data_IF_953283095913
#
_entry.id   IF_953283095913
#
_cell.length_a   1.000
_cell.length_b   1.000
_cell.length_c   1.000
_cell.angle_alpha   90.00
_cell.angle_beta   90.00
_cell.angle_gamma   90.00
#
_symmetry.space_group_name_H-M   'P 1'
#
loop_
_entity.id
_entity.type
_entity.pdbx_description
1 polymer ?
#
# COMPACT_ATOMS: atom_id res chain seq x y z
N UNK A 1 -22.54 -29.97 -8.09
CA UNK A 1 -21.30 -29.80 -7.87
C UNK A 1 -20.93 -28.44 -8.61
N UNK A 2 -20.76 -26.81 -8.17
CA UNK A 2 -20.64 -25.68 -9.08
C UNK A 2 -19.35 -25.29 -8.44
N UNK A 3 -18.71 -25.42 -9.69
CA UNK A 3 -17.10 -24.97 -8.85
C UNK A 3 -17.13 -22.74 -8.74
N UNK A 4 -17.16 -22.70 -7.84
CA UNK A 4 -17.17 -21.16 -7.21
C UNK A 4 -15.55 -20.71 -8.06
N UNK A 5 -15.25 -20.55 -9.08
CA UNK A 5 -14.35 -19.69 -9.49
C UNK A 5 -14.35 -18.35 -8.71
N UNK A 6 -13.79 -18.77 -7.12
CA UNK A 6 -13.44 -17.53 -6.31
C UNK A 6 -12.49 -17.19 -6.53
N UNK A 7 -12.85 -15.56 -6.83
CA UNK A 7 -11.99 -15.00 -7.30
C UNK A 7 -11.70 -14.52 -5.56
N UNK A 8 -10.33 -13.51 -4.98
CA UNK A 8 -10.31 -13.81 -4.15
C UNK A 8 -10.59 -12.41 -3.56
N UNK A 9 -11.21 -12.13 -2.37
CA UNK A 9 -11.92 -10.78 -2.37
C UNK A 9 -10.51 -9.98 -2.92
N UNK A 10 -11.42 -8.53 -2.81
CA UNK A 10 -10.03 -7.70 -3.15
C UNK A 10 -9.38 -7.20 -1.70
N UNK A 11 -8.55 -6.74 -2.07
CA UNK A 11 -7.65 -6.21 -1.18
C UNK A 11 -7.54 -4.65 -1.12
N UNK A 12 -7.75 -3.60 -0.26
CA UNK A 12 -7.85 -2.55 -0.32
C UNK A 12 -6.42 -2.52 0.39
N UNK A 13 -5.73 -0.94 -0.69
CA UNK A 13 -4.42 -0.79 -0.61
C UNK A 13 -4.66 0.77 -0.48
N UNK A 14 -3.83 1.09 0.44
CA UNK A 14 -3.51 2.89 0.59
C UNK A 14 -1.74 2.66 0.13
N UNK A 15 -1.48 3.76 -0.44
CA UNK A 15 -0.36 4.16 -1.65
C UNK A 15 0.20 5.39 -1.15
N UNK A 16 1.78 5.40 -0.91
CA UNK A 16 1.95 7.01 -0.49
C UNK A 16 3.10 6.80 -1.37
N UNK A 17 3.24 8.21 -2.24
CA UNK A 17 4.19 8.29 -3.21
C UNK A 17 4.98 9.82 -3.30
N UNK A 18 5.85 10.22 -4.31
CA UNK A 18 6.05 11.78 -4.38
C UNK A 18 5.11 12.33 -4.87
N UNK A 19 4.74 11.54 -6.35
CA UNK A 19 4.29 12.42 -7.22
C UNK A 19 2.48 11.49 -7.63
N UNK A 20 1.08 12.24 -7.48
CA UNK A 20 -0.20 11.13 -7.23
C UNK A 20 -0.31 10.51 -8.89
N UNK A 21 -0.34 12.03 -9.58
CA UNK A 21 -0.73 11.19 -11.24
C UNK A 21 -0.54 10.14 -11.66
N UNK A 22 1.38 10.07 -11.62
CA UNK A 22 2.07 8.66 -11.95
C UNK A 22 1.61 7.68 -10.81
N UNK A 23 1.75 7.43 -9.68
CA UNK A 23 1.08 6.90 -9.20
C UNK A 23 -0.07 6.29 -9.04
N UNK A 24 -1.71 6.96 -9.53
CA UNK A 24 -2.86 6.83 -9.83
C UNK A 24 -2.71 6.19 -11.16
N UNK A 25 -1.80 6.67 -12.16
CA UNK A 25 -2.29 5.70 -13.66
C UNK A 25 -1.46 4.40 -13.24
N UNK A 26 -0.39 4.19 -12.89
CA UNK A 26 0.97 2.89 -12.77
C UNK A 26 0.58 2.12 -11.67
N UNK A 27 -0.14 2.40 -10.93
CA UNK A 27 0.06 1.08 -10.46
C UNK A 27 -1.45 0.02 -9.99
N UNK A 28 -2.30 0.53 -10.11
CA UNK A 28 -3.77 0.03 -11.02
C UNK A 28 -2.53 -0.93 -11.97
N UNK A 29 -2.39 -0.73 -13.09
CA UNK A 29 -1.86 -1.32 -14.00
C UNK A 29 -1.11 -2.23 -13.64
N UNK A 30 0.42 -1.98 -12.32
CA UNK A 30 1.12 -3.25 -11.70
C UNK A 30 0.25 -4.33 -11.69
N UNK A 31 -1.21 -3.93 -10.87
CA UNK A 31 -1.73 -4.82 -9.78
C UNK A 31 -2.53 -5.66 -11.00
N UNK A 32 -3.14 -5.25 -12.45
CA UNK A 32 -3.94 -6.06 -12.80
C UNK A 32 -2.93 -7.08 -14.01
N UNK A 33 -1.38 -6.18 -13.95
CA UNK A 33 -0.85 -7.38 -15.33
C UNK A 33 -0.36 -8.45 -14.47
N UNK A 34 -0.09 -8.12 -12.71
CA UNK A 34 0.42 -9.53 -11.57
C UNK A 34 -0.90 -10.41 -11.56
N UNK A 35 -1.89 -9.89 -11.84
CA UNK A 35 -3.37 -10.78 -11.68
C UNK A 35 -4.06 -10.71 -10.29
N UNK A 36 -3.46 -9.80 -9.50
CA UNK A 36 -3.19 -9.46 -7.88
C UNK A 36 -4.67 -9.02 -7.53
N UNK A 37 -4.95 -9.29 -5.77
CA UNK A 37 -5.99 -9.25 -5.89
C UNK A 37 -6.17 -7.78 -4.93
N UNK A 38 -4.81 -6.68 -5.25
CA UNK A 38 -4.84 -5.61 -4.75
C UNK A 38 -5.82 -4.46 -5.44
N UNK A 39 -6.16 -3.16 -4.78
CA UNK A 39 -7.20 -2.36 -5.25
C UNK A 39 -6.99 -1.14 -4.47
N UNK A 40 -5.92 0.14 -5.13
CA UNK A 40 -5.69 1.23 -4.63
C UNK A 40 -6.93 1.74 -4.33
N UNK A 41 -7.07 2.20 -2.66
CA UNK A 41 -8.15 2.63 -2.25
C UNK A 41 -7.79 4.23 -2.16
N UNK A 42 -6.46 4.56 -1.78
CA UNK A 42 -6.41 6.14 -2.25
C UNK A 42 -4.49 6.31 -1.97
N UNK A 43 -4.04 6.92 -3.04
CA UNK A 43 -2.78 7.42 -3.51
C UNK A 43 -2.53 8.81 -2.08
N UNK A 44 -1.48 8.90 -1.69
CA UNK A 44 -1.34 10.07 -0.92
C UNK A 44 0.30 10.67 -1.26
N UNK A 45 0.04 11.95 -1.51
CA UNK A 45 1.53 12.06 -1.92
C UNK A 45 2.37 12.96 -1.32
N UNK A 46 3.52 13.71 -1.70
CA UNK A 46 4.08 14.91 -0.80
C UNK A 46 4.07 16.06 -1.94
N UNK A 47 3.66 16.25 -3.14
CA UNK A 47 3.72 17.07 -4.04
C UNK A 47 2.73 17.83 -4.77
N UNK A 48 1.75 17.24 -5.45
CA UNK A 48 0.68 17.14 -6.31
C UNK A 48 -0.23 17.98 -5.49
N UNK A 49 -0.69 17.36 -4.50
CA UNK A 49 -2.12 17.50 -4.04
C UNK A 49 -1.82 18.84 -3.13
N UNK A 50 -2.99 19.31 -3.15
CA UNK A 50 -2.60 20.67 -2.76
C UNK A 50 -2.61 21.02 -1.14
N UNK A 51 -1.70 21.84 -0.56
CA UNK A 51 -2.09 22.53 0.95
C UNK A 51 -3.42 22.44 1.64
N UNK A 52 -4.28 21.83 1.96
CA UNK A 52 -3.57 21.11 3.77
C UNK A 52 -3.78 19.51 3.30
N UNK A 53 -4.09 19.14 2.35
CA UNK A 53 -4.65 17.77 1.92
C UNK A 53 -3.46 16.30 1.52
N UNK A 54 -2.51 17.16 1.45
CA UNK A 54 -1.11 16.42 0.87
C UNK A 54 -1.04 14.90 2.38
N UNK A 55 -0.13 14.45 2.14
CA UNK A 55 0.49 13.49 2.92
C UNK A 55 0.89 14.43 4.45
N UNK A 56 0.51 14.18 4.98
CA UNK A 56 0.93 14.47 6.74
C UNK A 56 0.35 12.86 7.50
N UNK A 57 1.44 12.66 8.79
CA UNK A 57 0.95 11.29 9.63
C UNK A 57 -0.68 11.89 10.07
N UNK A 58 -1.31 12.86 10.49
CA UNK A 58 -2.75 13.63 10.48
C UNK A 58 -3.64 13.35 9.28
N UNK A 59 -3.07 13.38 8.25
CA UNK A 59 -3.95 13.02 7.03
C UNK A 59 -4.28 11.38 6.68
N UNK A 60 -2.90 11.19 6.94
CA UNK A 60 -2.46 9.60 6.73
C UNK A 60 -3.97 8.71 7.61
N UNK A 61 -3.50 9.34 8.63
CA UNK A 61 -4.67 8.44 9.66
C UNK A 61 -6.23 8.94 9.76
N UNK A 62 -6.79 9.54 8.98
CA UNK A 62 -7.64 10.78 8.46
C UNK A 62 -8.56 9.40 7.64
N UNK A 63 -7.13 8.93 6.51
CA UNK A 63 -7.65 8.21 5.25
C UNK A 63 -8.33 6.82 5.67
N UNK A 64 -7.04 6.25 6.56
CA UNK A 64 -7.30 5.17 7.05
C UNK A 64 -8.45 4.79 8.00
N UNK A 65 -8.81 5.64 8.87
CA UNK A 65 -10.13 5.58 9.97
C UNK A 65 -11.12 5.76 8.97
N UNK A 66 -11.37 6.27 7.80
CA UNK A 66 -12.47 6.47 7.15
C UNK A 66 -12.66 5.78 5.85
N UNK A 67 -11.91 5.31 5.06
CA UNK A 67 -11.87 4.19 4.12
C UNK A 67 -12.62 2.71 4.41
N UNK A 68 -13.66 2.88 3.47
CA UNK A 68 -14.51 1.14 3.71
C UNK A 68 -14.45 0.93 2.21
N UNK A 69 -14.44 -0.14 1.73
CA UNK A 69 -13.69 -1.35 2.60
C UNK A 69 -12.39 -0.84 3.23
N UNK A 70 -12.21 -1.60 4.73
CA UNK A 70 -11.10 -1.00 5.58
C UNK A 70 -9.62 -1.50 4.51
N UNK A 71 -8.75 -0.48 4.78
CA UNK A 71 -7.46 -0.69 4.45
C UNK A 71 -7.07 -2.22 4.79
N UNK A 72 -6.25 -2.40 4.29
CA UNK A 72 -5.34 -4.12 4.36
C UNK A 72 -3.80 -4.04 4.22
N UNK A 73 -3.60 -3.54 3.40
CA UNK A 73 -2.10 -3.37 2.73
C UNK A 73 -1.93 -1.80 3.19
N UNK A 74 -0.66 -1.26 2.76
CA UNK A 74 0.22 -0.40 2.81
C UNK A 74 1.53 -0.48 2.00
N UNK A 75 1.49 0.71 1.17
CA UNK A 75 2.70 0.67 0.12
C UNK A 75 3.54 2.45 0.58
N UNK A 76 4.68 2.23 1.41
CA UNK A 76 5.42 2.98 1.25
C UNK A 76 6.37 2.99 -0.23
N UNK A 77 6.21 4.17 -0.84
CA UNK A 77 6.74 3.85 -2.23
C UNK A 77 8.05 4.35 -2.65
N UNK A 78 8.74 3.93 -3.69
CA UNK A 78 10.21 4.85 -3.73
C UNK A 78 10.70 5.95 -3.57
N UNK A 79 9.79 6.98 -4.09
CA UNK A 79 10.24 8.27 -3.98
C UNK A 79 9.64 8.71 -2.58
N UNK A 80 9.80 7.81 -1.51
CA UNK A 80 9.03 8.73 -0.10
C UNK A 80 10.65 8.74 0.62
N UNK A 81 11.16 9.41 1.17
CA UNK A 81 12.03 9.58 2.35
C UNK A 81 12.35 8.33 3.05
N UNK A 82 13.30 8.08 2.87
CA UNK A 82 13.33 6.19 4.42
C UNK A 82 13.34 6.99 5.47
N UNK A 83 13.49 8.05 5.97
CA UNK A 83 13.33 8.67 6.96
C UNK A 83 11.89 9.38 7.75
N UNK A 84 10.87 8.82 6.89
CA UNK A 84 9.75 9.21 7.17
C UNK A 84 9.05 7.28 7.38
N UNK A 85 9.59 6.33 6.84
CA UNK A 85 8.98 5.09 7.05
C UNK A 85 8.66 4.78 8.65
N UNK A 86 9.38 5.50 9.62
CA UNK A 86 8.77 4.89 10.82
C UNK A 86 7.86 5.95 10.98
N UNK A 87 7.53 7.07 11.35
CA UNK A 87 6.41 7.73 11.55
C UNK A 87 5.36 6.81 10.80
N UNK A 88 5.04 7.12 8.85
CA UNK A 88 3.99 6.41 8.57
C UNK A 88 3.78 4.84 9.07
N UNK A 89 4.56 4.35 9.73
CA UNK A 89 4.35 2.63 10.28
C UNK A 89 3.77 2.98 11.60
N UNK A 90 4.10 3.85 11.80
CA UNK A 90 3.42 4.35 13.34
C UNK A 90 2.12 4.62 13.36
N UNK A 91 1.83 5.57 12.26
CA UNK A 91 0.38 5.89 11.99
C UNK A 91 -0.71 4.24 11.32
N UNK A 92 -0.10 3.77 10.94
CA UNK A 92 -0.41 2.26 10.26
C UNK A 92 -0.74 1.54 11.49
N UNK A 93 0.26 1.19 12.17
CA UNK A 93 0.37 0.08 13.59
C UNK A 93 -0.85 0.64 14.62
N UNK A 94 -1.03 1.84 14.41
CA UNK A 94 -2.45 2.75 15.38
C UNK A 94 -3.53 2.18 14.06
N UNK A 95 -3.49 2.58 13.13
CA UNK A 95 -4.79 2.08 12.55
C UNK A 95 -5.26 0.48 12.71
N UNK A 96 -4.41 0.12 13.02
CA UNK A 96 -4.42 -1.54 12.79
C UNK A 96 -4.72 -2.00 14.27
N UNK A 97 -4.35 -1.22 15.71
CA UNK A 97 -4.89 -1.94 16.85
C UNK A 97 -6.24 -0.89 17.31
N UNK A 98 -6.65 0.51 16.77
CA UNK A 98 -7.81 1.27 16.96
C UNK A 98 -8.81 0.85 15.70
N UNK A 99 -8.52 0.60 14.91
CA UNK A 99 -9.66 -0.16 14.07
C UNK A 99 -9.74 -1.24 13.49
N UNK A 100 -9.14 -2.04 13.02
CA UNK A 100 -9.04 -3.21 12.38
C UNK A 100 -9.26 -4.31 13.84
N UNK A 101 -8.51 -4.43 14.78
CA UNK A 101 -8.65 -5.00 15.75
C UNK A 101 -10.17 -5.06 16.46
N UNK A 102 -10.19 -4.31 16.37
CA UNK A 102 -11.87 -3.29 17.37
C UNK A 102 -12.34 -3.99 16.42
N UNK A 103 -12.99 -3.58 14.90
CA UNK A 103 -13.95 -3.88 13.70
C UNK A 103 -14.23 -5.02 13.49
N UNK A 104 -12.96 -5.98 13.56
CA UNK A 104 -12.79 -7.40 13.92
C UNK A 104 -13.99 -8.30 14.08
N UNK A 105 -14.38 -9.10 13.45
CA UNK A 105 -15.45 -10.63 13.84
C UNK A 105 -14.75 -11.42 13.96
N UNK A 106 -13.01 -11.75 13.75
CA UNK A 106 -12.81 -12.77 13.73
C UNK A 106 -11.48 -12.52 14.63
N UNK A 107 -10.82 -13.00 15.75
CA UNK A 107 -9.55 -12.72 16.83
C UNK A 107 -8.57 -12.27 16.19
N UNK A 108 -8.29 -13.22 14.69
CA UNK A 108 -7.30 -13.06 13.99
C UNK A 108 -7.31 -12.74 12.55
N UNK A 109 -8.43 -12.13 12.35
CA UNK A 109 -8.39 -11.45 10.82
C UNK A 109 -7.67 -10.20 10.82
N UNK A 110 -8.16 -9.38 12.02
CA UNK A 110 -7.01 -7.97 11.85
C UNK A 110 -5.69 -8.13 11.56
N UNK A 111 -4.93 -9.60 11.84
CA UNK A 111 -3.99 -10.37 11.51
C UNK A 111 -3.31 -10.36 9.80
N UNK A 112 -4.21 -10.19 9.03
CA UNK A 112 -4.04 -10.48 8.28
C UNK A 112 -3.72 -9.09 7.24
N UNK A 113 -2.89 -8.30 7.44
CA UNK A 113 -2.50 -6.73 7.43
C UNK A 113 -1.01 -6.57 6.91
N UNK A 114 -0.48 -5.70 5.73
CA UNK A 114 1.11 -6.07 5.90
C UNK A 114 1.08 -4.35 5.09
N UNK A 115 2.35 -4.18 5.33
CA UNK A 115 3.28 -2.57 5.05
C UNK A 115 4.30 -3.08 3.94
N UNK A 116 4.40 -2.35 2.45
CA UNK A 116 5.71 -2.82 1.72
C UNK A 116 6.19 -1.71 1.70
N UNK A 117 7.06 -1.07 2.38
CA UNK A 117 8.05 -0.12 3.00
C UNK A 117 9.23 -0.03 1.89
N UNK A 118 9.06 0.44 0.82
CA UNK A 118 10.02 0.21 -0.60
C UNK A 118 11.07 0.97 -0.60
N UNK A 119 10.90 2.39 0.35
CA UNK A 119 11.63 3.53 0.27
C UNK A 119 13.09 2.75 1.05
N UNK A 120 12.84 1.59 1.87
CA UNK A 120 13.83 1.18 2.70
C UNK A 120 15.20 0.34 1.78
N UNK A 121 14.91 -0.09 0.79
CA UNK A 121 15.36 -1.02 -0.19
C UNK A 121 15.62 -0.14 -1.55
N UNK A 122 15.07 0.16 -2.05
CA UNK A 122 14.65 0.87 -3.79
C UNK A 122 14.24 2.49 -3.50
N UNK A 123 14.73 3.12 -2.59
CA UNK A 123 14.46 4.42 -2.65
C UNK A 123 15.33 4.91 -4.01
N UNK A 124 14.57 5.98 -4.55
CA UNK A 124 14.74 7.16 -5.29
C UNK A 124 14.51 8.30 -4.85
N UNK A 125 16.03 9.66 -5.17
CA UNK A 125 15.47 11.10 -5.24
C UNK A 125 14.29 11.24 -6.30
N UNK A 126 13.24 11.92 -6.19
CA UNK A 126 12.12 12.23 -6.94
C UNK A 126 12.72 13.42 -7.49
N UNK A 127 13.84 14.29 -6.80
CA UNK A 127 14.20 15.66 -7.97
C UNK A 127 15.38 15.48 -8.95
N UNK A 128 15.46 13.91 -8.88
CA UNK A 128 16.69 13.22 -9.94
C UNK A 128 15.46 12.85 -11.01
N UNK A 129 14.80 11.89 -10.44
CA UNK A 129 13.68 10.88 -11.40
C UNK A 129 11.91 11.30 -11.60
N UNK A 130 11.54 11.29 -12.58
CA UNK A 130 10.12 11.79 -13.17
C UNK A 130 9.63 10.61 -12.83
N UNK A 131 9.50 9.28 -12.81
CA UNK A 131 8.80 8.39 -13.16
C UNK A 131 9.48 7.34 -12.50
N UNK A 132 9.19 6.19 -11.90
CA UNK A 132 9.51 5.06 -11.22
C UNK A 132 10.18 4.05 -11.90
N UNK A 133 11.91 3.93 -11.91
CA UNK A 133 12.48 2.99 -12.79
C UNK A 133 12.15 1.62 -12.85
N UNK A 134 11.40 1.12 -13.77
CA UNK A 134 11.09 -0.04 -14.50
C UNK A 134 11.77 -1.44 -13.83
N UNK A 135 12.90 -1.01 -14.11
CA UNK A 135 14.25 -2.19 -13.85
C UNK A 135 14.71 -2.45 -12.73
N UNK A 136 14.21 -1.88 -11.30
CA UNK A 136 15.18 -1.83 -10.33
C UNK A 136 14.71 -2.78 -9.41
N UNK A 137 13.54 -3.57 -9.54
CA UNK A 137 13.05 -4.76 -8.68
C UNK A 137 12.17 -4.69 -8.06
N UNK A 138 11.51 -3.32 -7.62
CA UNK A 138 10.87 -2.91 -6.60
C UNK A 138 9.80 -3.20 -5.94
N UNK A 139 8.54 -3.69 -7.63
CA UNK A 139 7.84 -4.27 -8.19
C UNK A 139 7.64 -5.77 -7.27
N UNK A 140 8.45 -6.79 -7.51
CA UNK A 140 8.37 -8.03 -6.65
C UNK A 140 8.89 -7.89 -5.86
N UNK A 141 9.43 -6.91 -4.86
CA UNK A 141 9.34 -6.87 -3.69
C UNK A 141 8.41 -6.49 -3.08
N UNK A 142 7.67 -5.69 -3.56
CA UNK A 142 6.42 -4.95 -3.41
C UNK A 142 5.28 -6.29 -3.06
N UNK A 143 5.12 -6.81 -3.91
CA UNK A 143 4.41 -7.99 -3.83
C UNK A 143 4.67 -9.07 -3.48
N UNK A 144 6.33 -9.68 -3.22
CA UNK A 144 6.93 -10.20 -1.89
C UNK A 144 6.50 -10.09 -0.56
N UNK A 145 6.34 -8.90 -0.14
CA UNK A 145 5.78 -7.90 0.94
C UNK A 145 4.26 -8.34 1.56
N UNK A 146 3.25 -7.99 -0.12
CA UNK A 146 2.31 -7.96 0.39
C UNK A 146 1.53 -9.37 0.21
N UNK A 147 2.14 -10.77 -0.58
CA UNK A 147 1.78 -11.85 -0.66
C UNK A 147 2.17 -13.07 0.32
N UNK A 148 3.14 -12.60 1.05
CA UNK A 148 3.25 -13.44 2.58
C UNK A 148 2.50 -13.14 3.28
N UNK A 149 1.24 -12.05 3.41
CA UNK A 149 -0.20 -12.11 4.02
C UNK A 149 -0.99 -12.54 3.28
N UNK A 150 -1.41 -12.34 1.85
CA UNK A 150 -2.63 -12.35 1.00
C UNK A 150 -2.23 -13.54 0.18
N UNK A 151 -1.46 -13.62 -0.15
CA UNK A 151 -1.09 -14.98 -1.06
C UNK A 151 -0.03 -15.79 -0.71
N UNK A 152 0.02 -16.56 0.19
CA UNK A 152 1.21 -17.12 0.86
C UNK A 152 1.74 -18.17 -0.30
N UNK A 153 0.88 -18.61 -0.93
CA UNK A 153 1.23 -19.67 -2.05
C UNK A 153 1.43 -19.02 -3.39
N UNK A 154 2.02 -17.98 -3.63
CA UNK A 154 2.92 -17.61 -4.62
C UNK A 154 4.31 -16.83 -4.13
N UNK A 155 5.29 -17.98 -5.12
CA UNK A 155 6.36 -17.48 -4.63
C UNK A 155 7.33 -16.86 -5.37
N UNK A 156 7.94 -15.65 -5.18
CA UNK A 156 8.50 -14.35 -6.10
C UNK A 156 10.15 -15.05 -6.36
N UNK A 157 10.67 -15.42 -6.97
CA UNK A 157 11.92 -15.93 -7.44
C UNK A 157 12.92 -14.67 -7.64
#
# INVERSE_FOLDING_TARGET
MSAHSSNPDPVPVVIIGWGRENGVVFMPKIFAEHKSPYVMTAMMDFEETLEPYRYSPHNLGVVLHNLHPRPRALIIGIAVPPSLTNEITAVWNEYVDSVLKKESKDDQDWKKNAISPLSLTHYVDPAIFEHPPMDMGWEKEMFKHLDAVFRPEIQWD
#
